data_IF_425012676868
#
_entry.id   IF_425012676868
#
_cell.length_a   1.000
_cell.length_b   1.000
_cell.length_c   1.000
_cell.angle_alpha   90.00
_cell.angle_beta   90.00
_cell.angle_gamma   90.00
#
_symmetry.space_group_name_H-M   'P 1'
#
loop_
_entity.id
_entity.type
_entity.pdbx_description
1 polymer ?
#
# COMPACT_ATOMS: atom_id res chain seq x y z
N UNK A 1 -18.15 -17.53 -1.11
CA UNK A 1 -18.26 -16.74 -1.42
C UNK A 1 -19.31 -16.21 -2.68
N UNK A 2 -19.97 -15.52 -2.55
CA UNK A 2 -21.03 -15.06 -4.43
C UNK A 2 -20.72 -13.40 -4.45
N UNK A 3 -20.24 -12.89 -5.29
CA UNK A 3 -20.13 -11.46 -5.74
C UNK A 3 -21.44 -10.85 -6.71
N UNK A 4 -22.00 -9.72 -5.88
CA UNK A 4 -23.38 -9.22 -6.60
C UNK A 4 -23.03 -7.48 -6.81
N UNK A 5 -23.50 -7.20 -8.08
CA UNK A 5 -22.98 -5.71 -8.14
C UNK A 5 -24.22 -5.14 -9.22
N UNK A 6 -25.00 -4.21 -9.04
CA UNK A 6 -26.36 -3.40 -9.88
C UNK A 6 -25.08 -2.34 -11.04
N UNK A 7 -23.67 -2.09 -10.61
CA UNK A 7 -23.35 -2.20 -12.01
C UNK A 7 -22.64 -2.84 -13.15
N UNK A 8 -23.49 -1.88 -14.22
CA UNK A 8 -23.19 -2.99 -15.43
C UNK A 8 -22.17 -2.48 -16.37
N UNK A 9 -20.86 -1.92 -15.49
CA UNK A 9 -19.73 -1.66 -16.66
C UNK A 9 -18.90 -1.92 -16.82
N UNK A 10 -18.24 -2.19 -17.73
CA UNK A 10 -16.66 -3.10 -17.97
C UNK A 10 -15.95 -2.68 -16.80
N UNK A 11 -15.39 -1.57 -16.08
CA UNK A 11 -14.94 -0.84 -14.85
C UNK A 11 -15.05 -2.39 -13.73
N UNK A 12 -16.61 -1.88 -13.32
CA UNK A 12 -17.10 -2.71 -12.15
C UNK A 12 -17.16 -4.28 -12.77
N UNK A 13 -17.37 -4.96 -13.52
CA UNK A 13 -16.54 -6.13 -13.86
C UNK A 13 -15.15 -6.74 -13.76
N UNK A 14 -14.72 -5.72 -14.55
CA UNK A 14 -13.40 -5.77 -14.15
C UNK A 14 -12.13 -5.95 -13.04
N UNK A 15 -13.12 -4.98 -11.74
CA UNK A 15 -12.84 -5.32 -10.32
C UNK A 15 -13.09 -6.69 -10.04
N UNK A 16 -14.59 -7.12 -9.96
CA UNK A 16 -15.05 -8.21 -9.61
C UNK A 16 -14.46 -9.44 -10.05
N UNK A 17 -13.33 -9.31 -11.29
CA UNK A 17 -12.74 -10.11 -11.79
C UNK A 17 -11.66 -10.86 -10.45
N UNK A 18 -11.09 -9.39 -10.74
CA UNK A 18 -9.44 -9.39 -9.93
C UNK A 18 -10.08 -10.20 -8.28
N UNK A 19 -10.74 -9.92 -7.50
CA UNK A 19 -11.35 -10.61 -6.44
C UNK A 19 -11.55 -11.96 -6.30
N UNK A 20 -11.88 -12.32 -7.57
CA UNK A 20 -12.17 -13.88 -7.76
C UNK A 20 -10.73 -14.67 -8.52
N UNK A 21 -10.00 -14.01 -8.97
CA UNK A 21 -8.54 -14.23 -9.28
C UNK A 21 -7.67 -14.65 -8.72
N UNK A 22 -7.31 -13.81 -7.67
CA UNK A 22 -6.79 -13.83 -6.46
C UNK A 22 -7.07 -13.19 -4.88
N UNK A 23 -6.75 -13.94 -3.74
CA UNK A 23 -6.63 -13.73 -2.89
C UNK A 23 -6.08 -12.89 -2.16
N UNK A 24 -4.35 -12.53 -2.51
CA UNK A 24 -3.39 -11.75 -2.35
C UNK A 24 -3.92 -10.52 -2.15
N UNK A 25 -4.28 -9.78 -1.07
CA UNK A 25 -4.52 -8.31 -0.81
C UNK A 25 -3.76 -7.09 -1.22
N UNK A 26 -2.21 -7.53 -1.35
CA UNK A 26 -1.46 -6.76 -2.45
C UNK A 26 -1.54 -6.59 -3.78
N UNK A 27 -1.94 -7.61 -4.26
CA UNK A 27 -2.45 -7.82 -6.09
C UNK A 27 -3.76 -7.13 -5.91
N UNK A 28 -4.67 -6.94 -5.53
CA UNK A 28 -5.70 -6.82 -5.16
C UNK A 28 -5.49 -5.08 -5.32
N UNK A 29 -4.94 -4.47 -4.21
CA UNK A 29 -4.55 -3.29 -4.52
C UNK A 29 -3.93 -2.63 -5.23
N UNK A 30 -2.71 -3.14 -5.86
CA UNK A 30 -2.12 -2.93 -7.31
C UNK A 30 -3.17 -2.75 -8.35
N UNK A 31 -4.26 -3.84 -8.89
CA UNK A 31 -4.57 -3.50 -9.66
C UNK A 31 -5.80 -2.58 -9.56
N UNK A 32 -6.68 -2.25 -8.41
CA UNK A 32 -7.85 -1.20 -8.42
C UNK A 32 -6.71 -0.05 -8.31
N UNK A 33 -5.83 0.24 -7.84
CA UNK A 33 -4.40 1.44 -8.08
C UNK A 33 -4.70 1.89 -9.94
N UNK A 34 -4.39 0.79 -10.28
CA UNK A 34 -4.01 0.90 -11.93
C UNK A 34 -5.39 1.30 -12.30
N UNK A 35 -6.74 0.69 -11.92
CA UNK A 35 -7.96 0.86 -12.71
C UNK A 35 -8.56 2.16 -12.55
N UNK A 36 -8.19 2.85 -10.80
CA UNK A 36 -9.00 3.93 -10.38
C UNK A 36 -8.01 5.13 -10.69
N UNK A 37 -6.50 5.19 -10.93
CA UNK A 37 -5.53 5.77 -10.36
C UNK A 37 -5.36 5.87 -9.28
N UNK A 38 -4.27 7.08 -8.55
CA UNK A 38 -4.09 6.96 -7.59
C UNK A 38 -5.46 7.43 -6.63
N UNK A 39 -6.65 8.18 -7.04
CA UNK A 39 -7.58 8.82 -6.58
C UNK A 39 -7.01 9.64 -5.33
N UNK A 40 -8.21 10.02 -4.81
CA UNK A 40 -7.33 11.02 -3.35
C UNK A 40 -6.71 10.04 -2.45
N UNK A 41 -5.71 9.38 -2.39
CA UNK A 41 -4.87 9.40 -1.32
C UNK A 41 -5.07 9.62 -0.32
N UNK A 42 -5.07 11.26 -0.68
CA UNK A 42 -5.11 12.57 0.88
C UNK A 42 -6.62 12.17 0.64
N UNK A 43 -7.72 12.11 0.61
CA UNK A 43 -8.81 13.03 -0.40
C UNK A 43 -9.16 11.89 1.24
N UNK A 44 -9.27 13.15 2.50
CA UNK A 44 -9.88 13.55 3.78
C UNK A 44 -10.02 12.62 4.73
N UNK A 45 -9.48 10.69 4.35
CA UNK A 45 -9.82 9.68 5.31
C UNK A 45 -8.61 8.43 4.84
N UNK A 46 -7.67 8.35 4.65
CA UNK A 46 -7.17 7.60 4.58
C UNK A 46 -6.08 7.47 6.38
N UNK A 47 -7.18 6.85 7.28
CA UNK A 47 -6.45 6.38 8.41
C UNK A 47 -5.64 5.52 8.84
N UNK A 48 -4.21 6.26 8.95
CA UNK A 48 -2.91 5.70 9.63
C UNK A 48 -2.17 6.23 9.18
N UNK A 49 -1.16 6.37 8.07
CA UNK A 49 -0.16 6.73 7.95
C UNK A 49 0.44 7.80 7.34
N UNK A 50 1.23 8.85 7.78
CA UNK A 50 1.28 9.98 7.07
C UNK A 50 1.51 10.49 6.02
N UNK A 51 1.27 11.62 5.47
CA UNK A 51 1.14 12.05 3.98
C UNK A 51 2.30 11.65 3.17
N UNK A 52 2.76 11.06 2.91
CA UNK A 52 3.99 10.44 2.44
C UNK A 52 3.87 11.32 1.11
N UNK A 53 5.05 12.35 0.94
CA UNK A 53 5.09 13.46 0.25
C UNK A 53 5.37 12.69 -1.15
N UNK A 54 5.07 11.73 -1.78
CA UNK A 54 4.92 11.44 -3.57
C UNK A 54 4.35 12.52 -4.29
N UNK A 55 5.26 13.10 -4.88
CA UNK A 55 4.37 14.24 -5.91
C UNK A 55 3.22 13.69 -6.82
N UNK A 56 3.61 12.64 -7.07
CA UNK A 56 2.67 11.61 -7.95
C UNK A 56 3.05 10.06 -8.08
N UNK A 57 2.49 9.04 -7.68
CA UNK A 57 2.47 7.77 -7.33
C UNK A 57 2.47 7.35 -8.50
N UNK A 58 1.59 7.65 -9.82
CA UNK A 58 1.58 7.25 -11.18
C UNK A 58 2.80 7.38 -11.57
N UNK A 59 3.83 8.51 -11.96
CA UNK A 59 5.26 9.13 -11.97
C UNK A 59 6.05 8.17 -11.26
N UNK A 60 5.98 7.71 -10.12
CA UNK A 60 6.79 7.23 -9.16
C UNK A 60 6.50 5.63 -8.85
N UNK A 61 5.84 4.54 -9.72
CA UNK A 61 5.53 3.28 -9.53
C UNK A 61 6.79 2.89 -8.93
N UNK A 62 7.41 2.92 -10.20
CA UNK A 62 8.85 2.27 -9.72
C UNK A 62 9.59 2.63 -8.73
N UNK A 63 10.10 3.85 -7.80
CA UNK A 63 10.09 4.03 -7.09
C UNK A 63 9.70 3.10 -5.77
N UNK A 64 8.47 3.23 -5.96
CA UNK A 64 7.37 2.60 -4.57
C UNK A 64 7.67 1.06 -4.84
N UNK A 65 8.08 0.60 -6.46
CA UNK A 65 8.09 -1.26 -6.27
C UNK A 65 9.58 -1.31 -5.74
N UNK A 66 10.37 -0.44 -6.15
CA UNK A 66 12.01 -1.03 -5.47
C UNK A 66 11.97 -0.88 -4.25
N UNK A 67 11.49 0.21 -3.62
CA UNK A 67 11.44 0.59 -1.89
C UNK A 67 10.60 -0.74 -1.28
N UNK A 68 9.44 -1.71 -1.96
CA UNK A 68 8.64 -2.32 -1.58
C UNK A 68 9.70 -4.15 -1.47
N UNK A 69 10.51 -4.24 -2.60
CA UNK A 69 11.56 -5.14 -3.32
C UNK A 69 12.75 -5.18 -2.02
N UNK A 70 13.04 -3.87 -1.63
CA UNK A 70 14.07 -3.60 -0.85
C UNK A 70 13.76 -3.94 0.54
N UNK A 71 12.21 -3.56 1.00
CA UNK A 71 11.67 -3.79 2.43
C UNK A 71 11.80 -5.67 2.90
N UNK A 72 11.17 -5.78 1.19
CA UNK A 72 10.60 -8.02 1.63
C UNK A 72 12.18 -7.99 1.68
N UNK A 73 13.20 -8.12 0.94
CA UNK A 73 14.91 -8.53 1.24
C UNK A 73 14.88 -8.55 2.73
N UNK A 74 14.84 -6.74 2.96
CA UNK A 74 15.30 -6.75 4.19
C UNK A 74 14.60 -7.47 5.81
N UNK A 75 12.79 -7.77 5.85
CA UNK A 75 12.40 -8.52 6.22
C UNK A 75 12.69 -9.73 6.38
N UNK A 76 12.46 -10.60 5.34
CA UNK A 76 13.12 -11.64 5.06
C UNK A 76 14.36 -12.30 6.25
N UNK A 77 15.38 -11.65 5.79
CA UNK A 77 16.18 -11.68 6.56
C UNK A 77 16.73 -11.77 8.22
N UNK A 78 16.09 -9.80 8.17
CA UNK A 78 16.04 -9.26 9.41
C UNK A 78 14.19 -9.12 10.26
N UNK A 79 13.54 -9.61 10.34
CA UNK A 79 12.18 -9.46 10.49
C UNK A 79 11.57 -8.62 11.21
N UNK A 80 12.42 -8.43 12.54
CA UNK A 80 12.56 -7.12 13.55
C UNK A 80 13.51 -6.13 13.23
N UNK A 81 14.02 -5.53 12.29
CA UNK A 81 14.86 -4.90 12.10
C UNK A 81 15.90 -4.67 13.36
N UNK A 82 16.37 -5.92 13.93
CA UNK A 82 17.47 -6.06 15.12
C UNK A 82 18.88 -6.04 14.50
N UNK A 83 19.50 -6.11 13.66
CA UNK A 83 20.89 -6.06 13.05
C UNK A 83 21.27 -4.33 13.65
N UNK A 84 22.38 -4.25 14.04
CA UNK A 84 23.09 -3.06 14.08
C UNK A 84 22.69 -2.16 12.67
N UNK A 85 23.15 -3.01 11.56
CA UNK A 85 23.20 -2.18 10.03
C UNK A 85 21.77 -1.55 10.09
N UNK A 86 20.69 -2.23 10.33
CA UNK A 86 19.05 -1.88 10.42
C UNK A 86 18.86 -0.56 11.95
N UNK A 87 19.44 -0.27 12.34
CA UNK A 87 19.10 0.72 13.66
C UNK A 87 18.72 1.21 12.90
N UNK A 88 19.17 2.53 12.40
CA UNK A 88 18.62 3.56 11.37
C UNK A 88 17.53 3.87 10.66
N UNK A 89 17.09 2.68 10.12
CA UNK A 89 15.91 2.03 9.34
C UNK A 89 14.39 1.80 10.82
N UNK A 90 14.94 1.03 11.93
CA UNK A 90 14.21 1.00 12.45
C UNK A 90 13.71 2.01 13.65
N UNK A 91 15.05 2.96 14.03
CA UNK A 91 14.76 4.16 14.57
C UNK A 91 13.96 4.93 13.47
N UNK A 92 14.29 5.54 12.21
CA UNK A 92 12.80 6.02 11.33
C UNK A 92 11.48 5.06 11.01
N UNK A 93 11.18 4.09 11.13
CA UNK A 93 9.93 3.57 11.29
C UNK A 93 9.32 3.86 12.70
N UNK A 94 10.01 3.75 13.95
CA UNK A 94 9.25 4.10 15.14
C UNK A 94 9.38 5.47 14.60
N UNK A 95 9.99 6.27 14.57
CA UNK A 95 9.40 7.81 14.08
C UNK A 95 8.04 8.06 13.80
N UNK A 96 8.24 7.72 12.47
CA UNK A 96 6.89 7.57 11.27
C UNK A 96 5.88 6.90 12.21
N UNK A 97 5.46 6.73 12.77
CA UNK A 97 4.23 5.42 13.56
C UNK A 97 3.96 6.42 14.61
N UNK A 98 5.38 7.08 15.30
CA UNK A 98 5.35 8.14 16.54
C UNK A 98 4.36 9.36 16.16
N UNK A 99 5.01 9.77 15.26
CA UNK A 99 4.07 11.04 14.22
C UNK A 99 2.71 10.81 14.04
N UNK A 100 1.95 9.30 14.42
CA UNK A 100 0.54 9.14 13.70
C UNK A 100 -0.41 8.73 14.93
N UNK A 101 0.32 8.83 16.08
CA UNK A 101 -0.20 7.85 17.15
C UNK A 101 -1.88 7.97 16.97
N UNK A 102 -2.39 9.39 16.93
CA UNK A 102 -3.39 9.83 16.96
C UNK A 102 -4.45 9.10 15.96
N UNK A 103 -4.33 8.64 15.17
CA UNK A 103 -4.83 8.24 13.38
C UNK A 103 -5.51 6.99 13.36
N UNK A 104 -4.95 5.83 14.65
CA UNK A 104 -5.04 4.40 14.37
C UNK A 104 -6.10 3.80 15.69
N UNK A 105 -6.64 4.86 16.21
CA UNK A 105 -8.10 4.33 17.17
C UNK A 105 -9.28 4.43 16.34
#
# INVERSE_FOLDING_TARGET
CVLVSDAHTDEARARLKVLCDTADGFQIAEADLRQRGPGDFFGNRQHGLPALHIADLGTNMTAVNDARDAARTVLATDPTLSAPEHAALRAQCARLFAANDGHFN
#
